data_IF_711173316115
#
_entry.id   IF_711173316115
#
_cell.length_a   1.000
_cell.length_b   1.000
_cell.length_c   1.000
_cell.angle_alpha   90.00
_cell.angle_beta   90.00
_cell.angle_gamma   90.00
#
_symmetry.space_group_name_H-M   'P 1'
#
loop_
_entity.id
_entity.type
_entity.pdbx_description
1 polymer ?
#
# COMPACT_ATOMS: atom_id res chain seq x y z
N UNK A 1 -7.77 -7.09 10.24
CA UNK A 1 -7.95 -6.79 8.87
C UNK A 1 -7.09 -5.31 8.30
N UNK A 2 -6.67 -5.87 6.82
CA UNK A 2 -5.87 -5.32 6.53
C UNK A 2 -6.28 -4.62 5.11
N UNK A 3 -5.78 -3.29 4.91
CA UNK A 3 -5.46 -2.29 4.03
C UNK A 3 -5.12 -2.18 3.16
N UNK A 4 -5.45 -1.91 1.59
CA UNK A 4 -4.35 -1.44 0.15
C UNK A 4 -4.74 0.02 0.31
N UNK A 5 -4.00 1.15 -0.03
CA UNK A 5 -3.72 2.36 -0.68
C UNK A 5 -3.36 2.12 -1.54
N UNK A 6 -4.11 2.92 -2.86
CA UNK A 6 -3.24 3.36 -4.23
C UNK A 6 -3.01 4.86 -3.98
N UNK A 7 -1.82 4.30 -4.98
CA UNK A 7 -1.10 6.22 -5.18
C UNK A 7 -0.86 6.41 -6.67
N UNK A 8 -2.03 5.89 -7.34
CA UNK A 8 -1.09 6.35 -8.60
C UNK A 8 -0.78 7.15 -9.14
N UNK A 9 -0.53 7.14 -10.48
CA UNK A 9 1.04 7.90 -11.42
C UNK A 9 0.45 9.13 -11.50
N UNK A 10 1.44 10.28 -11.19
CA UNK A 10 1.62 11.47 -11.39
C UNK A 10 2.33 11.79 -11.50
N UNK A 11 2.42 13.65 -12.31
CA UNK A 11 3.71 13.74 -12.63
C UNK A 11 4.99 13.10 -13.57
N UNK A 12 4.31 11.74 -14.19
CA UNK A 12 5.68 11.26 -15.31
C UNK A 12 5.61 10.09 -14.26
N UNK A 13 5.68 10.24 -12.67
CA UNK A 13 6.31 9.14 -11.55
C UNK A 13 4.64 8.22 -12.08
N UNK A 14 5.55 6.89 -11.88
CA UNK A 14 5.16 5.59 -11.75
C UNK A 14 4.04 5.08 -10.79
N UNK A 15 3.07 4.76 -10.57
CA UNK A 15 2.37 4.39 -9.43
C UNK A 15 2.69 3.16 -8.42
N UNK A 16 2.23 3.64 -7.53
CA UNK A 16 2.14 2.62 -6.49
C UNK A 16 0.93 1.94 -5.66
N UNK A 17 1.01 1.04 -5.25
CA UNK A 17 0.15 0.70 -4.31
C UNK A 17 1.07 0.02 -3.06
N UNK A 18 0.31 0.10 -1.60
CA UNK A 18 0.48 -0.05 -0.35
C UNK A 18 -0.38 -0.86 0.17
N UNK A 19 -0.12 -2.38 1.02
CA UNK A 19 -0.37 -3.07 1.62
C UNK A 19 -0.13 -2.97 3.16
N UNK A 20 -1.42 -2.55 3.99
CA UNK A 20 -0.78 -1.67 5.47
C UNK A 20 -1.27 -3.46 6.36
N UNK A 21 -0.47 -3.54 7.21
CA UNK A 21 -1.05 -4.93 8.06
C UNK A 21 -1.64 -3.98 9.33
N UNK A 22 -3.16 -4.89 9.61
CA UNK A 22 -3.83 -4.36 10.24
C UNK A 22 -3.53 -4.55 11.54
N UNK A 23 -4.18 -3.08 12.64
CA UNK A 23 -3.43 -3.10 14.30
C UNK A 23 -4.58 -2.18 15.01
N UNK A 24 -4.47 -2.08 16.03
CA UNK A 24 -5.52 -1.57 16.82
C UNK A 24 -5.35 -0.09 16.87
N UNK A 25 -4.80 0.51 16.60
CA UNK A 25 -4.26 2.31 16.61
C UNK A 25 -3.27 2.34 15.28
N UNK A 26 -3.56 3.21 14.28
CA UNK A 26 -2.42 3.97 13.66
C UNK A 26 -1.88 5.17 13.37
N UNK A 27 -0.51 5.30 14.16
CA UNK A 27 0.18 6.92 14.16
C UNK A 27 -0.75 8.02 13.26
N UNK A 28 -0.75 9.46 13.43
CA UNK A 28 -1.41 10.23 12.65
C UNK A 28 0.01 11.18 12.18
N UNK A 29 0.64 11.49 11.47
CA UNK A 29 0.68 11.11 10.30
C UNK A 29 0.94 9.23 10.25
N UNK A 30 0.48 8.71 9.11
CA UNK A 30 0.23 6.87 8.66
C UNK A 30 1.36 7.47 7.77
N UNK A 31 2.71 7.01 8.16
CA UNK A 31 4.22 6.99 7.22
C UNK A 31 4.14 5.95 6.36
N UNK A 32 4.20 6.08 5.04
CA UNK A 32 4.37 4.92 4.29
C UNK A 32 5.60 4.20 3.81
N UNK A 33 6.74 5.14 4.28
CA UNK A 33 8.32 5.04 3.84
C UNK A 33 8.90 4.02 5.06
N UNK A 34 8.04 3.94 5.97
CA UNK A 34 8.58 3.17 7.35
C UNK A 34 8.16 2.05 7.57
N UNK A 35 7.57 1.31 6.00
CA UNK A 35 6.60 0.00 5.75
C UNK A 35 8.18 -1.07 5.49
N UNK A 36 8.24 -1.91 6.09
CA UNK A 36 9.37 -3.08 6.28
C UNK A 36 9.08 -4.26 6.23
N UNK A 37 7.75 -5.07 5.96
CA UNK A 37 7.30 -6.22 5.63
C UNK A 37 6.77 -7.39 7.31
N UNK A 38 6.73 -6.10 8.73
CA UNK A 38 6.58 -6.51 9.31
C UNK A 38 4.75 -5.69 9.97
N UNK A 39 4.82 -4.19 8.66
CA UNK A 39 3.82 -3.33 8.78
C UNK A 39 2.78 -3.16 7.83
N UNK A 40 3.58 -4.31 6.72
CA UNK A 40 3.12 -3.70 5.37
C UNK A 40 4.10 -3.82 4.39
N UNK A 41 3.81 -3.85 3.57
CA UNK A 41 5.16 -3.48 1.96
C UNK A 41 4.53 -2.34 0.55
N UNK A 42 5.47 -2.27 0.13
CA UNK A 42 4.77 -1.15 -1.49
C UNK A 42 4.93 -2.30 -2.64
N UNK A 43 3.91 -2.11 -3.63
CA UNK A 43 4.02 -2.30 -4.51
C UNK A 43 4.45 -1.46 -5.71
N UNK A 44 4.99 -1.77 -6.53
CA UNK A 44 5.23 -0.80 -7.37
C UNK A 44 5.90 -1.35 -8.64
N UNK A 45 5.56 -0.85 -9.73
CA UNK A 45 5.51 -1.26 -10.99
C UNK A 45 7.15 -1.42 -11.64
N UNK A 46 7.36 -1.84 -12.48
CA UNK A 46 8.50 -2.62 -13.09
C UNK A 46 9.22 -2.12 -13.79
N UNK A 47 8.47 -1.42 -15.16
CA UNK A 47 8.41 -0.25 -15.85
C UNK A 47 7.50 0.57 -16.52
N UNK A 48 7.63 2.17 -17.06
CA UNK A 48 6.30 2.53 -17.97
C UNK A 48 5.44 3.34 -16.25
N UNK A 49 4.34 4.52 -17.06
CA UNK A 49 3.38 5.22 -16.48
C UNK A 49 2.20 4.56 -16.40
N UNK A 50 2.21 2.56 -16.91
CA UNK A 50 0.88 2.07 -16.22
C UNK A 50 0.84 2.19 -15.06
N UNK A 51 0.12 3.01 -14.57
CA UNK A 51 -0.05 3.19 -13.15
C UNK A 51 -0.61 2.08 -12.27
N UNK A 52 0.49 1.46 -11.43
CA UNK A 52 -0.24 0.76 -10.43
C UNK A 52 -0.95 1.27 -9.40
N UNK A 53 -1.76 1.39 -8.58
CA UNK A 53 -2.56 1.67 -7.23
C UNK A 53 -3.44 3.17 -7.85
N UNK A 54 -4.44 2.51 -9.44
CA UNK A 54 -5.34 3.43 -9.49
C UNK A 54 -6.62 2.95 -9.22
N UNK A 55 -6.78 1.90 -9.11
CA UNK A 55 -7.64 0.80 -8.39
C UNK A 55 -7.52 -0.06 -7.39
N UNK A 56 -8.40 -0.44 -5.91
CA UNK A 56 -8.03 -1.12 -4.89
C UNK A 56 -9.27 -1.59 -4.52
N UNK A 57 -9.44 -2.84 -4.21
CA UNK A 57 -10.41 -3.32 -3.26
C UNK A 57 -10.27 -3.83 -2.28
N UNK A 58 -11.06 -4.35 -1.17
CA UNK A 58 -10.75 -4.80 0.37
C UNK A 58 -10.23 -6.37 -0.24
N UNK A 59 -8.92 -6.19 0.55
CA UNK A 59 -8.15 -7.53 0.47
C UNK A 59 -8.19 -8.80 1.72
N UNK A 60 -9.70 -7.85 2.57
CA UNK A 60 -8.98 -8.88 3.98
C UNK A 60 -7.71 -8.91 5.03
N UNK A 61 -7.63 -9.73 5.74
CA UNK A 61 -6.59 -10.23 5.92
C UNK A 61 -5.25 -10.61 5.44
N UNK A 62 -4.70 -10.29 5.39
CA UNK A 62 -3.58 -11.03 3.74
C UNK A 62 -2.26 -11.90 4.56
N UNK A 63 -2.25 -11.17 5.94
CA UNK A 63 -0.92 -11.58 7.06
C UNK A 63 -1.32 -12.28 7.57
N UNK A 64 -2.43 -13.40 8.05
CA UNK A 64 -3.09 -13.90 9.15
C UNK A 64 -2.70 -13.21 10.32
N UNK A 65 -2.76 -12.39 10.28
CA UNK A 65 -3.15 -11.79 11.55
C UNK A 65 -4.12 -10.63 11.93
N UNK A 66 -4.85 -11.20 13.28
CA UNK A 66 -6.49 -11.46 13.62
C UNK A 66 -6.97 -9.55 13.71
#
# INVERSE_FOLDING_TARGET
MDFIIGAPSGNGAPGKAYAVFGKYSFSSPLKLFDLNGTNGFVIRDIAGPDGTGSSVSSAGDINRGR
#
